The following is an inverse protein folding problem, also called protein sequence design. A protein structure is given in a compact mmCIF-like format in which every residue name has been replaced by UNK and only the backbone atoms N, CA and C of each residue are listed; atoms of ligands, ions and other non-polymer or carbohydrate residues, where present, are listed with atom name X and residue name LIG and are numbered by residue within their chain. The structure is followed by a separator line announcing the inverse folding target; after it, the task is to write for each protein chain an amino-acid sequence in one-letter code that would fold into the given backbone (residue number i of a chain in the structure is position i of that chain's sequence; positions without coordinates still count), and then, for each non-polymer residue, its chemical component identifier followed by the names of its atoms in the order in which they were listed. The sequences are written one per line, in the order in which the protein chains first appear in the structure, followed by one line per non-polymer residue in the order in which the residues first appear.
data_IF_752394477758
#
_entry.id   IF_752394477758
#
_cell.length_a   1.000
_cell.length_b   1.000
_cell.length_c   1.000
_cell.angle_alpha   90.00
_cell.angle_beta   90.00
_cell.angle_gamma   90.00
#
_symmetry.space_group_name_H-M   'P 1'
#
loop_
_entity.id
_entity.type
_entity.pdbx_description
1 polymer ?
#
# COMPACT_ATOMS: atom_id res chain seq x y z
N UNK A 1 -47.70 7.97 4.34
CA UNK A 1 -47.22 6.96 4.75
C UNK A 1 -45.44 6.44 4.40
N UNK A 2 -44.69 6.69 4.90
CA UNK A 2 -43.16 6.15 4.43
C UNK A 2 -43.51 4.43 5.03
N UNK A 3 -43.31 3.87 3.88
CA UNK A 3 -42.82 2.46 3.48
C UNK A 3 -41.11 2.58 3.76
N UNK A 4 -41.29 2.09 5.23
CA UNK A 4 -39.86 1.86 5.59
C UNK A 4 -39.66 0.27 4.93
N UNK A 5 -38.81 0.07 3.51
CA UNK A 5 -38.15 -0.97 2.96
C UNK A 5 -37.14 -1.59 4.63
N UNK A 6 -37.75 -2.71 5.11
CA UNK A 6 -36.55 -3.10 6.03
C UNK A 6 -35.70 -3.31 5.39
N UNK A 7 -34.35 -3.13 5.77
CA UNK A 7 -33.11 -3.64 5.34
C UNK A 7 -33.05 -5.03 5.19
N UNK A 8 -32.38 -5.64 3.85
CA UNK A 8 -32.72 -7.28 4.01
C UNK A 8 -31.72 -7.98 5.34
N UNK A 9 -32.28 -8.86 5.55
CA UNK A 9 -31.28 -9.19 6.44
C UNK A 9 -30.18 -10.77 5.67
N UNK A 10 -29.23 -10.82 6.35
CA UNK A 10 -28.47 -11.48 6.65
C UNK A 10 -29.22 -13.42 6.53
N UNK A 11 -29.98 -13.75 7.12
CA UNK A 11 -30.97 -14.47 7.14
C UNK A 11 -31.51 -14.87 6.04
N UNK A 12 -31.91 -13.59 5.68
CA UNK A 12 -32.85 -14.26 4.20
C UNK A 12 -31.78 -14.15 3.34
N UNK A 13 -31.18 -13.76 2.98
CA UNK A 13 -30.05 -13.61 2.18
C UNK A 13 -29.85 -15.35 1.95
N UNK A 14 -29.51 -15.73 3.67
CA UNK A 14 -28.97 -17.55 3.30
C UNK A 14 -29.91 -18.77 3.17
N UNK A 15 -31.63 -17.72 3.20
CA UNK A 15 -32.30 -18.76 2.87
C UNK A 15 -32.65 -18.44 1.31
N UNK A 16 -32.09 -17.82 0.51
CA UNK A 16 -32.30 -17.90 -0.49
C UNK A 16 -30.75 -18.42 -1.29
N UNK A 17 -29.81 -19.02 -0.62
CA UNK A 17 -28.33 -19.02 -1.07
C UNK A 17 -28.11 -19.78 -2.07
N UNK A 18 -29.10 -20.72 -2.50
CA UNK A 18 -29.17 -21.91 -3.24
C UNK A 18 -29.19 -20.85 -4.41
N UNK A 19 -30.45 -19.95 -4.71
CA UNK A 19 -31.13 -19.77 -6.18
C UNK A 19 -29.90 -18.45 -6.65
N UNK A 20 -29.39 -17.69 -5.45
CA UNK A 20 -28.24 -16.83 -5.64
C UNK A 20 -27.12 -16.94 -6.15
N UNK A 21 -26.80 -17.82 -5.78
CA UNK A 21 -25.30 -18.63 -5.83
C UNK A 21 -24.94 -18.38 -7.16
N UNK A 22 -23.44 -18.25 -7.41
CA UNK A 22 -22.72 -18.51 -8.39
C UNK A 22 -22.39 -19.73 -9.36
N UNK A 23 -23.01 -19.95 -10.51
CA UNK A 23 -23.06 -20.89 -11.42
C UNK A 23 -22.51 -20.92 -12.85
N UNK A 24 -21.28 -21.29 -12.70
CA UNK A 24 -20.42 -22.53 -11.92
C UNK A 24 -20.21 -21.74 -10.64
N UNK A 25 -19.88 -22.55 -9.64
CA UNK A 25 -19.30 -21.89 -8.37
C UNK A 25 -17.86 -21.96 -8.80
N UNK A 26 -17.17 -21.54 -8.57
CA UNK A 26 -15.30 -21.56 -8.45
C UNK A 26 -14.87 -19.96 -7.72
N UNK A 27 -13.68 -20.28 -7.66
CA UNK A 27 -13.18 -19.22 -6.67
C UNK A 27 -13.75 -17.45 -7.43
N UNK A 28 -13.14 -17.20 -8.33
CA UNK A 28 -13.46 -16.11 -9.03
C UNK A 28 -15.11 -15.61 -9.28
N UNK A 29 -16.30 -16.57 -9.21
CA UNK A 29 -17.26 -16.66 -9.95
C UNK A 29 -17.82 -15.94 -8.11
N UNK A 30 -17.29 -16.27 -6.83
CA UNK A 30 -17.87 -16.25 -5.92
C UNK A 30 -17.07 -15.47 -4.95
N UNK A 31 -15.59 -14.90 -5.45
CA UNK A 31 -15.59 -13.66 -5.31
C UNK A 31 -16.28 -12.33 -5.90
N UNK A 32 -16.31 -12.68 -7.43
CA UNK A 32 -17.20 -11.67 -7.63
C UNK A 32 -18.60 -11.16 -7.31
N UNK A 33 -19.11 -12.55 -7.16
CA UNK A 33 -21.08 -12.38 -6.29
C UNK A 33 -20.76 -11.64 -4.91
N UNK A 34 -19.69 -11.94 -4.16
CA UNK A 34 -19.21 -11.35 -2.41
C UNK A 34 -19.03 -9.72 -3.05
N UNK A 35 -18.37 -9.55 -3.99
CA UNK A 35 -17.93 -8.21 -4.09
C UNK A 35 -19.24 -7.42 -5.11
N UNK A 36 -20.34 -7.90 -5.64
CA UNK A 36 -21.48 -7.55 -6.47
C UNK A 36 -22.67 -6.61 -5.04
N UNK A 37 -22.05 -6.83 -3.98
CA UNK A 37 -22.90 -6.97 -2.67
C UNK A 37 -22.87 -5.81 -2.23
N UNK A 38 -23.54 -5.15 -1.27
CA UNK A 38 -23.67 -3.84 -0.68
C UNK A 38 -23.81 -4.52 1.27
N UNK A 39 -23.13 -5.54 1.47
CA UNK A 39 -22.40 -6.28 3.04
C UNK A 39 -23.18 -5.17 4.17
N UNK A 40 -23.25 -3.47 4.01
CA UNK A 40 -23.59 -3.07 5.01
C UNK A 40 -24.18 -2.31 5.35
N UNK A 41 -25.01 -3.05 4.10
CA UNK A 41 -26.57 -2.03 3.87
C UNK A 41 -27.72 -3.68 4.86
N UNK A 42 -27.04 -4.52 4.61
CA UNK A 42 -27.75 -5.24 5.37
C UNK A 42 -27.97 -5.60 7.11
N UNK A 43 -29.37 -6.08 7.71
CA UNK A 43 -29.13 -6.47 9.20
C UNK A 43 -27.78 -7.24 9.27
N UNK A 44 -27.09 -7.52 9.71
CA UNK A 44 -26.32 -8.72 9.63
C UNK A 44 -26.22 -8.65 11.68
N UNK A 45 -26.83 -7.89 12.49
CA UNK A 45 -26.44 -7.67 14.13
C UNK A 45 -27.20 -9.08 14.58
N UNK A 46 -28.21 -9.26 13.96
CA UNK A 46 -29.07 -10.28 14.33
C UNK A 46 -28.55 -12.07 14.38
N UNK A 47 -27.56 -12.04 13.38
CA UNK A 47 -26.44 -13.38 13.29
C UNK A 47 -25.45 -13.20 14.70
N UNK A 48 -24.77 -12.00 14.54
CA UNK A 48 -23.36 -12.12 15.46
C UNK A 48 -23.49 -12.73 16.78
N UNK A 49 -22.79 -13.63 16.90
CA UNK A 49 -22.00 -14.71 17.67
C UNK A 49 -21.57 -13.76 18.72
N UNK A 50 -22.14 -14.58 20.29
CA UNK A 50 -21.77 -13.96 21.65
C UNK A 50 -20.32 -14.28 21.96
N UNK A 51 -19.61 -13.27 22.42
CA UNK A 51 -18.10 -13.62 22.95
C UNK A 51 -18.40 -14.33 24.07
N UNK A 52 -18.28 -15.50 24.18
CA UNK A 52 -18.02 -16.22 25.72
C UNK A 52 -16.66 -16.17 26.46
N UNK A 53 -15.67 -16.02 25.95
CA UNK A 53 -13.96 -15.60 26.26
C UNK A 53 -13.51 -14.49 25.09
N UNK A 54 -13.42 -13.61 26.09
CA UNK A 54 -12.55 -11.81 25.52
C UNK A 54 -11.38 -12.60 24.85
N UNK A 55 -10.53 -13.83 25.50
CA UNK A 55 -9.12 -14.12 24.37
C UNK A 55 -9.48 -14.67 23.07
N UNK A 56 -10.75 -14.94 22.81
CA UNK A 56 -11.32 -15.75 21.70
C UNK A 56 -11.86 -15.01 20.82
N UNK A 57 -12.25 -15.53 19.80
CA UNK A 57 -13.46 -15.22 18.45
C UNK A 57 -14.45 -16.22 18.93
N UNK A 58 -15.54 -15.57 18.27
CA UNK A 58 -16.81 -16.71 18.45
C UNK A 58 -17.03 -17.16 16.89
N UNK A 59 -17.84 -17.88 16.48
CA UNK A 59 -18.23 -18.37 15.43
C UNK A 59 -19.73 -18.20 15.11
N UNK A 60 -20.27 -17.85 14.22
CA UNK A 60 -21.92 -18.93 14.16
C UNK A 60 -21.45 -18.87 12.52
N UNK A 61 -21.99 -20.42 11.98
CA UNK A 61 -22.03 -20.92 11.09
C UNK A 61 -23.61 -20.46 10.70
N UNK A 62 -23.96 -19.75 9.64
CA UNK A 62 -25.08 -19.11 8.69
C UNK A 62 -25.40 -20.35 7.80
N UNK A 63 -24.60 -21.10 6.62
CA UNK A 63 -25.29 -22.16 6.52
C UNK A 63 -23.82 -22.78 6.03
N UNK A 64 -23.97 -24.10 5.30
CA UNK A 64 -23.17 -25.03 4.55
C UNK A 64 -23.14 -25.48 3.44
N UNK A 65 -24.12 -25.34 2.84
CA UNK A 65 -24.54 -25.01 1.22
C UNK A 65 -25.33 -23.99 0.56
N UNK A 66 -24.50 -23.35 -1.01
CA UNK A 66 -23.77 -24.50 -1.84
C UNK A 66 -22.57 -23.82 -1.21
N UNK A 67 -22.08 -22.90 -0.44
CA UNK A 67 -20.82 -22.89 0.19
C UNK A 67 -21.32 -22.39 1.60
N UNK A 68 -20.29 -22.19 2.77
CA UNK A 68 -20.41 -21.77 3.72
C UNK A 68 -20.66 -20.42 3.97
N UNK A 69 -20.82 -19.89 4.89
CA UNK A 69 -21.15 -18.67 5.57
C UNK A 69 -20.83 -18.68 6.63
N UNK A 70 -19.74 -18.07 7.34
CA UNK A 70 -19.85 -17.54 8.70
C UNK A 70 -19.33 -16.20 8.77
N UNK A 71 -20.26 -16.19 10.10
CA UNK A 71 -19.66 -14.69 11.08
C UNK A 71 -18.96 -15.09 11.93
N UNK A 72 -17.67 -14.30 11.95
CA UNK A 72 -16.79 -14.17 13.24
C UNK A 72 -17.06 -12.90 13.86
N UNK A 73 -16.55 -12.88 15.06
CA UNK A 73 -16.98 -11.82 16.36
C UNK A 73 -15.42 -11.68 16.88
N UNK A 74 -14.67 -10.52 16.65
CA UNK A 74 -13.25 -10.64 17.30
C UNK A 74 -13.58 -9.49 18.51
N UNK A 75 -12.91 -9.83 19.57
CA UNK A 75 -12.33 -8.86 20.63
C UNK A 75 -11.54 -8.36 20.47
N UNK A 76 -11.36 -7.07 20.98
CA UNK A 76 -10.20 -6.12 20.40
C UNK A 76 -8.40 -6.75 20.32
N UNK A 77 -8.24 -6.77 19.61
CA UNK A 77 -6.55 -7.57 19.46
C UNK A 77 -6.39 -9.05 19.79
N UNK A 78 -7.54 -9.68 19.72
CA UNK A 78 -7.52 -10.78 19.26
C UNK A 78 -6.99 -11.38 17.82
N UNK A 79 -6.66 -12.26 17.90
CA UNK A 79 -5.65 -12.93 16.27
C UNK A 79 -6.24 -14.90 16.22
N UNK A 80 -6.02 -14.98 14.98
CA UNK A 80 -6.12 -16.51 15.07
C UNK A 80 -4.87 -16.71 14.84
N UNK A 81 -4.56 -18.27 15.20
CA UNK A 81 -3.25 -18.71 14.94
C UNK A 81 -3.04 -18.50 13.10
N UNK A 82 -1.47 -18.57 13.12
CA UNK A 82 -1.30 -18.78 11.59
C UNK A 82 -1.70 -19.95 11.02
N UNK A 83 -2.48 -19.90 10.03
CA UNK A 83 -3.52 -21.76 9.49
C UNK A 83 -3.11 -21.29 7.88
N UNK A 84 -3.34 -22.87 7.43
CA UNK A 84 -3.38 -22.86 6.11
C UNK A 84 -4.39 -23.48 5.65
N UNK A 85 -4.94 -22.83 4.55
CA UNK A 85 -5.93 -23.02 3.63
C UNK A 85 -5.66 -24.51 2.54
N UNK A 86 -5.67 -25.49 2.73
CA UNK A 86 -5.37 -26.63 1.79
C UNK A 86 -6.20 -27.26 1.98
N UNK A 87 -6.99 -27.39 0.23
CA UNK A 87 -8.49 -27.89 -0.61
C UNK A 87 -9.08 -26.86 -0.28
N UNK A 88 -9.39 -25.57 -0.11
CA UNK A 88 -10.48 -24.79 0.28
C UNK A 88 -10.20 -23.46 -0.14
N UNK A 89 -10.92 -23.07 -0.68
CA UNK A 89 -10.32 -20.97 -0.71
C UNK A 89 -12.00 -20.23 -0.54
N UNK A 90 -11.73 -19.23 -0.68
CA UNK A 90 -12.98 -17.99 0.18
C UNK A 90 -12.38 -16.76 -0.16
N UNK A 91 -12.96 -16.15 0.66
CA UNK A 91 -13.12 -14.40 0.45
C UNK A 91 -13.94 -14.32 2.10
N UNK A 92 -13.34 -13.13 2.21
CA UNK A 92 -13.54 -12.99 3.86
C UNK A 92 -14.10 -10.86 3.40
N UNK A 93 -15.61 -10.65 4.12
CA UNK A 93 -16.01 -9.12 4.44
C UNK A 93 -15.77 -8.96 5.62
N UNK A 94 -15.30 -7.70 5.76
CA UNK A 94 -15.25 -6.60 7.07
C UNK A 94 -16.41 -5.80 6.77
N UNK A 95 -17.04 -6.30 8.19
CA UNK A 95 -18.79 -5.90 8.24
C UNK A 95 -18.05 -4.24 9.55
N UNK A 96 -17.55 -4.81 10.59
CA UNK A 96 -17.09 -3.91 11.45
C UNK A 96 -16.03 -3.73 11.94
N UNK A 97 -14.90 -2.48 12.34
CA UNK A 97 -14.07 -2.28 12.71
C UNK A 97 -12.73 -2.56 12.08
N UNK A 98 -11.51 -2.90 12.08
CA UNK A 98 -10.54 -2.87 11.27
C UNK A 98 -9.94 -5.11 11.31
N UNK A 99 -9.94 -5.26 9.99
CA UNK A 99 -9.09 -6.52 9.91
C UNK A 99 -8.03 -6.40 8.99
N UNK A 100 -6.96 -7.15 9.90
CA UNK A 100 -5.51 -7.08 9.87
C UNK A 100 -5.60 -8.81 9.05
N UNK A 101 -5.34 -9.05 7.92
CA UNK A 101 -4.80 -10.05 7.29
C UNK A 101 -3.51 -10.35 6.90
N UNK A 102 -2.90 -11.34 7.67
CA UNK A 102 -1.34 -11.37 8.29
C UNK A 102 -0.51 -12.87 6.68
N UNK A 103 -0.26 -12.08 5.78
CA UNK A 103 0.35 -13.66 4.92
C UNK A 103 1.93 -14.18 5.36
N UNK A 104 1.62 -15.43 5.32
CA UNK A 104 3.35 -16.38 5.29
C UNK A 104 3.49 -17.09 4.53
N UNK A 105 4.58 -17.01 4.03
CA UNK A 105 5.49 -18.45 2.99
C UNK A 105 6.10 -19.29 3.78
N UNK A 106 5.92 -20.68 3.81
CA UNK A 106 6.61 -21.64 3.78
C UNK A 106 7.63 -22.42 3.05
N UNK A 107 8.39 -22.01 3.04
CA UNK A 107 9.88 -22.72 2.10
C UNK A 107 10.46 -23.67 2.77
N UNK A 108 10.45 -24.80 2.78
CA UNK A 108 11.01 -26.22 3.37
C UNK A 108 10.36 -26.00 4.85
N UNK A 109 11.25 -25.53 5.53
CA UNK A 109 11.30 -25.33 7.18
C UNK A 109 11.14 -24.12 7.46
N UNK A 110 11.37 -22.84 6.44
CA UNK A 110 11.64 -21.55 7.11
C UNK A 110 10.00 -21.19 6.71
N UNK A 111 9.17 -20.38 7.55
CA UNK A 111 8.28 -19.37 8.20
C UNK A 111 8.56 -18.19 7.74
N UNK A 112 7.89 -17.77 7.18
CA UNK A 112 8.22 -15.99 6.71
C UNK A 112 7.15 -15.34 6.48
N UNK A 113 7.16 -13.92 7.01
CA UNK A 113 5.56 -13.13 6.84
C UNK A 113 6.07 -12.46 5.36
N UNK A 114 5.30 -12.51 4.89
CA UNK A 114 5.59 -12.17 3.31
C UNK A 114 4.38 -10.52 3.52
N UNK A 115 3.50 -10.44 3.82
CA UNK A 115 2.19 -9.04 3.67
C UNK A 115 1.58 -9.19 4.90
N UNK A 116 0.62 -7.72 4.55
CA UNK A 116 -0.01 -7.49 5.94
C UNK A 116 -1.59 -6.68 4.62
N UNK A 117 -2.43 -7.48 4.41
CA UNK A 117 -3.68 -6.69 4.01
C UNK A 117 -4.48 -5.83 5.18
N UNK A 118 -4.37 -4.65 5.00
CA UNK A 118 -5.55 -4.53 6.37
C UNK A 118 -6.99 -3.87 5.56
N UNK A 119 -8.02 -4.24 6.29
CA UNK A 119 -9.20 -4.11 5.81
C UNK A 119 -10.29 -3.19 6.83
N UNK A 120 -11.31 -2.29 6.52
CA UNK A 120 -11.94 -1.42 6.78
C UNK A 120 -13.33 -1.59 6.18
N UNK A 121 -14.73 -1.16 7.14
CA UNK A 121 -16.26 -2.50 6.49
C UNK A 121 -16.29 -1.86 5.51
N UNK A 122 -17.16 -2.70 4.45
CA UNK A 122 -16.80 -2.63 3.39
C UNK A 122 -15.77 -3.54 1.84
N UNK A 123 -14.77 -3.53 2.93
CA UNK A 123 -13.28 -4.62 2.38
C UNK A 123 -13.64 -5.65 2.44
N UNK A 124 -12.98 -5.99 1.50
CA UNK A 124 -13.17 -7.54 0.77
C UNK A 124 -11.68 -8.04 0.99
N UNK A 125 -11.40 -9.16 1.34
CA UNK A 125 -10.37 -10.35 1.35
C UNK A 125 -9.96 -10.97 1.02
N UNK A 126 -9.30 -11.48 -0.49
CA UNK A 126 -9.48 -13.07 -0.76
C UNK A 126 -8.80 -13.75 -0.34
N UNK A 127 -9.23 -14.99 -0.46
CA UNK A 127 -8.63 -15.67 0.86
C UNK A 127 -8.49 -17.52 -0.33
N UNK A 128 -7.32 -17.62 -1.38
CA UNK A 128 -7.25 -17.93 -2.51
C UNK A 128 -6.77 -20.00 -1.82
N UNK A 129 -7.34 -20.68 -2.29
CA UNK A 129 -5.93 -22.14 -2.10
C UNK A 129 -4.61 -21.94 -1.62
N UNK A 130 -4.49 -22.69 -0.84
CA UNK A 130 -2.88 -22.13 -0.79
C UNK A 130 -2.70 -21.22 0.12
N UNK A 131 -3.35 -20.24 0.50
CA UNK A 131 -3.45 -19.32 1.60
C UNK A 131 -2.58 -19.68 2.96
N UNK A 132 -1.69 -19.32 3.49
CA UNK A 132 -0.58 -19.39 4.45
C UNK A 132 -0.85 -18.35 5.57
N UNK A 133 -2.04 -17.95 6.37
CA UNK A 133 -2.32 -16.85 6.76
C UNK A 133 -3.11 -16.85 8.69
N UNK A 134 -2.80 -15.19 9.11
CA UNK A 134 -3.78 -15.08 10.32
C UNK A 134 -4.56 -13.95 9.92
N UNK A 135 -5.65 -14.22 10.78
CA UNK A 135 -6.75 -12.97 11.27
C UNK A 135 -6.31 -12.44 12.21
N UNK A 136 -6.09 -10.48 12.40
CA UNK A 136 -6.42 -10.11 13.68
C UNK A 136 -7.49 -9.10 13.41
N UNK A 137 -7.66 -8.89 14.83
CA UNK A 137 -8.28 -7.61 15.14
C UNK A 137 -7.50 -6.57 15.51
N UNK A 138 -7.14 -5.79 14.16
CA UNK A 138 -6.08 -4.38 14.16
C UNK A 138 -6.41 -3.59 15.55
N UNK A 139 -7.66 -3.28 16.13
CA UNK A 139 -8.08 -2.37 17.21
C UNK A 139 -8.12 -3.00 18.22
N UNK A 140 -7.27 -1.70 19.33
CA UNK A 140 -6.78 -2.16 20.35
C UNK A 140 -8.22 -2.20 21.66
N UNK A 141 -9.17 -1.35 21.12
CA UNK A 141 -10.22 -0.87 21.90
C UNK A 141 -11.90 -1.08 20.59
N UNK A 142 -11.47 -1.22 19.78
CA UNK A 142 -13.53 -1.73 19.17
C UNK A 142 -13.30 -3.52 18.54
N UNK A 143 -14.12 -3.99 18.45
CA UNK A 143 -14.55 -5.38 17.81
C UNK A 143 -14.72 -5.39 16.63
N UNK A 144 -14.06 -6.20 15.86
CA UNK A 144 -13.95 -6.81 14.50
C UNK A 144 -15.08 -7.60 13.93
N UNK A 145 -15.74 -7.63 13.05
CA UNK A 145 -16.89 -7.72 12.47
C UNK A 145 -16.92 -9.11 11.28
N UNK A 146 -16.35 -10.19 11.45
CA UNK A 146 -16.30 -10.78 9.86
C UNK A 146 -17.02 -11.43 9.19
N UNK A 147 -17.63 -11.27 7.75
CA UNK A 147 -18.24 -12.22 6.89
C UNK A 147 -17.34 -13.40 6.13
N UNK A 148 -17.44 -14.55 6.33
CA UNK A 148 -16.75 -15.83 5.31
C UNK A 148 -17.10 -16.17 4.61
N UNK A 149 -16.71 -16.27 3.52
CA UNK A 149 -17.26 -17.77 2.61
C UNK A 149 -16.63 -18.45 2.35
N UNK A 150 -16.81 -20.07 2.30
CA UNK A 150 -15.70 -20.83 1.88
C UNK A 150 -16.17 -21.77 1.34
N UNK A 151 -15.56 -22.73 0.11
CA UNK A 151 -15.35 -23.48 -0.78
C UNK A 151 -14.39 -24.33 -0.52
N UNK A 152 -14.67 -25.89 -0.76
CA UNK A 152 -16.08 -26.31 0.25
C UNK A 152 -15.90 -26.44 1.34
N UNK A 153 -17.57 -26.09 2.16
CA UNK A 153 -17.49 -26.13 3.55
C UNK A 153 -16.67 -26.38 4.30
N UNK A 154 -16.18 -25.77 5.78
CA UNK A 154 -15.76 -26.42 6.08
C UNK A 154 -16.64 -26.83 7.67
N UNK A 155 -17.49 -27.99 7.72
CA UNK A 155 -18.18 -28.26 8.57
C UNK A 155 -17.25 -28.43 9.98
N UNK A 156 -16.57 -28.46 9.69
CA UNK A 156 -15.41 -28.41 11.44
C UNK A 156 -13.97 -27.95 11.08
N UNK A 157 -13.06 -27.96 11.83
CA UNK A 157 -11.69 -27.36 11.47
C UNK A 157 -11.01 -28.61 11.64
N UNK A 158 -11.41 -30.10 11.15
CA UNK A 158 -10.56 -30.97 11.54
C UNK A 158 -9.53 -31.38 10.70
N UNK A 159 -8.99 -31.31 10.61
CA UNK A 159 -6.95 -31.55 9.60
C UNK A 159 -6.90 -30.33 9.38
N UNK A 160 -7.11 -29.08 10.15
CA UNK A 160 -6.20 -27.78 9.84
C UNK A 160 -5.18 -27.65 10.72
N UNK A 161 -4.65 -27.15 10.17
CA UNK A 161 -2.50 -27.08 10.64
C UNK A 161 -2.46 -25.77 11.08
N UNK A 162 -2.21 -25.58 12.19
CA UNK A 162 -1.74 -24.21 12.53
C UNK A 162 -0.67 -24.23 13.09
N UNK A 163 0.27 -22.95 12.88
CA UNK A 163 1.61 -22.92 12.93
C UNK A 163 1.79 -21.71 14.48
N UNK A 164 2.75 -22.18 15.65
CA UNK A 164 2.84 -21.40 16.35
C UNK A 164 4.23 -20.91 16.17
N UNK A 165 3.87 -19.22 16.17
CA UNK A 165 5.34 -18.70 15.85
C UNK A 165 6.52 -18.67 16.94
N UNK A 166 6.09 -18.70 18.27
CA UNK A 166 6.82 -18.80 19.32
C UNK A 166 7.79 -20.39 19.59
N UNK A 167 7.52 -21.11 19.24
CA UNK A 167 7.98 -22.42 19.45
C UNK A 167 8.53 -23.11 18.61
N UNK A 168 7.83 -22.55 17.23
CA UNK A 168 8.19 -23.57 16.00
C UNK A 168 7.49 -24.82 15.74
N UNK A 169 6.54 -24.95 16.14
CA UNK A 169 5.66 -26.04 16.60
C UNK A 169 4.09 -26.33 15.43
N UNK A 170 3.91 -27.01 14.99
CA UNK A 170 2.76 -27.47 13.92
C UNK A 170 1.93 -28.22 14.82
N UNK A 171 0.72 -27.70 14.48
CA UNK A 171 -0.24 -28.25 15.38
C UNK A 171 -1.57 -28.61 14.49
N UNK A 172 -2.59 -29.76 14.34
CA UNK A 172 -3.28 -30.32 13.49
C UNK A 172 -4.65 -30.74 14.50
N UNK A 173 -5.53 -29.88 13.95
CA UNK A 173 -6.50 -29.96 14.41
C UNK A 173 -8.22 -30.73 14.60
N UNK A 174 -8.41 -31.14 15.44
CA UNK A 174 -9.90 -32.12 15.70
C UNK A 174 -11.12 -31.70 14.99
N UNK A 175 -12.08 -32.47 15.10
CA UNK A 175 -13.41 -32.14 15.31
C UNK A 175 -13.62 -31.40 15.91
N UNK A 176 -13.03 -30.99 17.48
CA UNK A 176 -13.58 -30.01 19.02
C UNK A 176 -13.19 -29.13 18.78
N UNK A 177 -12.23 -28.17 18.19
CA UNK A 177 -11.69 -27.19 17.97
C UNK A 177 -12.66 -26.37 17.39
N UNK A 178 -13.22 -25.12 18.20
CA UNK A 178 -14.41 -24.38 17.76
C UNK A 178 -13.40 -23.35 17.35
N UNK A 179 -12.46 -23.03 16.85
CA UNK A 179 -11.62 -21.89 16.61
C UNK A 179 -10.26 -22.04 16.02
N UNK A 180 -9.87 -21.50 15.54
CA UNK A 180 -8.52 -21.27 14.59
C UNK A 180 -7.80 -20.82 15.16
N UNK A 181 -7.77 -21.14 17.37
CA UNK A 181 -6.59 -20.33 18.51
C UNK A 181 -5.59 -21.11 18.63
N UNK A 182 -4.31 -20.71 19.35
CA UNK A 182 -3.21 -21.09 19.86
C UNK A 182 -4.05 -21.91 21.16
N UNK A 183 -4.97 -20.74 21.77
CA UNK A 183 -5.30 -21.06 22.90
C UNK A 183 -6.39 -22.33 23.20
N UNK A 184 -6.19 -22.80 22.84
CA UNK A 184 -7.01 -24.34 22.69
C UNK A 184 -6.65 -25.42 23.55
N UNK A 185 -7.68 -26.38 24.34
CA UNK A 185 -7.29 -27.32 24.90
C UNK A 185 -6.95 -28.33 24.30
N UNK A 186 -5.67 -29.09 24.97
CA UNK A 186 -4.87 -30.16 24.05
C UNK A 186 -5.35 -31.40 23.49
N UNK A 187 -6.27 -31.89 23.81
CA UNK A 187 -7.76 -32.36 23.40
C UNK A 187 -8.74 -32.44 22.11
N UNK A 188 -8.41 -30.74 21.32
CA UNK A 188 -8.87 -30.25 20.12
C UNK A 188 -7.64 -30.62 19.31
N UNK A 189 -6.76 -30.89 19.44
CA UNK A 189 -5.19 -31.41 18.25
C UNK A 189 -5.34 -33.16 18.35
N UNK A 190 -5.70 -33.22 16.99
CA UNK A 190 -5.11 -34.32 16.79
C UNK A 190 -3.59 -34.99 16.63
N UNK A 191 -2.67 -34.04 16.09
CA UNK A 191 -1.14 -34.09 16.44
C UNK A 191 -0.98 -32.44 16.49
N UNK A 192 0.46 -32.89 17.27
CA UNK A 192 1.63 -31.99 17.68
C UNK A 192 3.22 -32.20 16.85
N UNK A 193 3.71 -31.66 16.40
CA UNK A 193 5.18 -31.36 15.37
C UNK A 193 5.81 -30.53 16.31
N UNK A 194 6.71 -30.77 17.09
CA UNK A 194 7.72 -29.76 18.02
C UNK A 194 9.29 -29.74 16.83
N UNK A 195 9.29 -27.95 16.90
CA UNK A 195 10.33 -27.71 16.14
C UNK A 195 10.14 -28.11 14.20
N UNK A 196 8.90 -27.81 13.79
CA UNK A 196 8.60 -27.83 12.71
C UNK A 196 8.83 -26.93 11.29
N UNK A 197 9.40 -26.01 12.08
CA UNK A 197 9.80 -24.91 11.35
C UNK A 197 10.35 -24.05 12.00
N UNK A 198 10.71 -22.66 11.75
CA UNK A 198 11.75 -21.45 11.94
C UNK A 198 11.22 -20.46 11.72
N UNK A 199 10.62 -19.65 12.48
CA UNK A 199 9.77 -18.29 12.51
C UNK A 199 11.14 -17.23 12.30
N UNK A 200 11.12 -16.98 10.39
CA UNK A 200 12.07 -15.61 10.37
C UNK A 200 10.80 -14.61 10.47
N UNK A 201 11.02 -14.03 11.99
CA UNK A 201 10.40 -12.56 12.34
C UNK A 201 11.31 -11.62 11.07
N UNK A 202 10.47 -10.72 10.60
CA UNK A 202 11.19 -9.61 9.30
C UNK A 202 11.93 -8.97 10.69
N UNK A 203 13.47 -9.37 10.01
CA UNK A 203 14.86 -8.94 10.50
C UNK A 203 14.37 -7.48 9.85
N UNK A 204 14.35 -6.41 10.84
CA UNK A 204 14.49 -5.11 10.82
C UNK A 204 15.17 -4.20 9.52
N UNK A 205 15.38 -4.67 8.46
CA UNK A 205 15.22 -4.06 6.89
C UNK A 205 13.66 -3.60 6.79
N UNK A 206 13.44 -2.78 7.61
CA UNK A 206 12.77 -1.67 7.36
C UNK A 206 11.24 -1.07 6.50
N UNK A 207 10.70 -2.23 6.08
CA UNK A 207 10.01 -1.94 5.19
C UNK A 207 8.39 -2.89 5.55
N UNK A 208 7.46 -3.04 5.97
CA UNK A 208 6.25 -3.92 5.71
C UNK A 208 5.41 -3.32 4.51
N UNK A 209 5.26 -3.96 3.45
CA UNK A 209 4.13 -3.45 2.58
C UNK A 209 2.77 -4.49 3.21
N UNK A 210 1.67 -3.04 2.87
CA UNK A 210 0.47 -3.21 3.48
C UNK A 210 -0.42 -2.25 2.91
N UNK A 211 -1.64 -2.96 2.48
CA UNK A 211 -2.41 -2.04 1.65
C UNK A 211 -3.73 -2.69 2.54
N UNK A 212 -4.59 -1.41 1.93
CA UNK A 212 -5.45 -0.92 2.60
C UNK A 212 -6.93 -1.21 1.97
N UNK A 213 -7.62 -1.95 1.83
CA UNK A 213 -9.18 -1.80 1.48
C UNK A 213 -10.01 -1.77 2.11
N UNK A 214 -11.03 -0.60 1.83
CA UNK A 214 -11.29 -0.20 0.49
C UNK A 214 -10.41 0.93 0.57
N UNK A 215 -9.19 1.68 -0.79
CA UNK A 215 -8.66 2.31 -0.97
C UNK A 215 -8.69 3.57 -0.59
N UNK A 216 -7.88 4.24 0.78
CA UNK A 216 -8.63 5.61 1.00
C UNK A 216 -9.05 6.45 0.09
N UNK A 217 -9.73 7.70 0.41
CA UNK A 217 -9.70 8.37 -0.49
C UNK A 217 -8.19 9.22 -0.43
N UNK A 218 -7.87 10.25 -1.59
CA UNK A 218 -6.91 10.83 -1.54
C UNK A 218 -6.37 11.53 -0.73
N UNK A 219 -7.05 12.32 -0.13
CA UNK A 219 -7.15 13.49 0.37
C UNK A 219 -6.41 12.70 1.94
N UNK A 220 -7.00 11.32 2.56
CA UNK A 220 -6.33 10.78 3.61
C UNK A 220 -5.25 9.98 3.10
N UNK A 221 -4.78 9.71 2.15
CA UNK A 221 -3.60 9.57 1.34
C UNK A 221 -2.55 10.36 1.92
N UNK A 222 -2.94 11.63 1.05
CA UNK A 222 -2.08 12.70 1.60
C UNK A 222 -1.70 12.85 3.10
N UNK A 223 -2.59 12.94 3.85
CA UNK A 223 -2.06 13.01 5.46
C UNK A 223 -1.69 11.92 5.92
N UNK A 224 -1.70 10.87 5.48
CA UNK A 224 -1.02 9.93 5.62
C UNK A 224 0.46 9.74 5.25
N UNK A 225 0.49 10.42 3.92
CA UNK A 225 1.94 10.50 3.68
C UNK A 225 2.93 12.02 4.16
N UNK A 226 1.91 13.47 4.90
CA UNK A 226 2.11 14.03 5.82
C UNK A 226 3.47 13.72 6.74
N UNK A 227 1.97 12.73 7.75
CA UNK A 227 2.02 12.36 8.86
C UNK A 227 3.49 11.45 9.23
N UNK A 228 3.47 10.53 7.61
CA UNK A 228 4.91 9.83 7.54
C UNK A 228 5.84 10.55 7.90
N UNK A 229 6.63 11.66 6.59
CA UNK A 229 7.46 12.24 6.70
C UNK A 229 7.79 13.15 7.54
N UNK A 230 6.85 13.77 8.19
CA UNK A 230 7.05 14.60 9.73
C UNK A 230 7.50 13.46 10.84
N UNK A 231 7.18 12.62 10.93
CA UNK A 231 7.79 11.56 11.52
C UNK A 231 9.25 11.23 11.24
N UNK A 232 9.66 11.03 10.32
CA UNK A 232 10.96 10.73 9.45
C UNK A 232 11.86 12.09 9.15
N UNK A 233 11.45 13.30 9.55
CA UNK A 233 11.96 14.35 9.10
C UNK A 233 13.39 14.76 9.96
N UNK A 234 13.40 14.16 11.46
CA UNK A 234 14.63 14.31 12.37
C UNK A 234 15.74 13.54 11.82
N UNK A 235 15.26 12.46 11.46
CA UNK A 235 16.32 11.49 11.02
C UNK A 235 16.12 10.68 9.52
N UNK A 236 15.96 11.91 8.83
CA UNK A 236 15.73 11.94 7.54
C UNK A 236 16.85 11.48 6.10
N UNK A 237 17.66 12.80 6.47
CA UNK A 237 18.86 12.83 6.02
C UNK A 237 20.48 12.09 6.27
N UNK A 238 20.12 11.56 7.45
CA UNK A 238 21.11 10.71 8.28
C UNK A 238 20.33 9.27 7.59
N UNK A 239 19.63 8.57 7.63
CA UNK A 239 19.03 7.43 7.10
C UNK A 239 19.51 7.41 5.72
N UNK A 240 19.28 8.56 4.65
CA UNK A 240 19.59 8.37 3.38
C UNK A 240 21.00 8.59 2.98
N UNK A 241 21.77 9.08 4.12
CA UNK A 241 23.49 9.15 4.04
C UNK A 241 24.15 7.65 4.03
N UNK A 242 23.36 6.96 5.00
CA UNK A 242 23.87 5.54 5.84
C UNK A 242 23.25 4.34 5.04
N UNK A 243 22.26 4.27 4.19
CA UNK A 243 21.94 3.06 2.99
C UNK A 243 22.71 3.83 1.83
N UNK A 244 23.96 2.88 1.45
CA UNK A 244 24.96 3.28 0.41
C UNK A 244 23.92 3.14 -1.22
N UNK A 245 23.21 2.44 -1.45
CA UNK A 245 22.08 2.35 -2.68
C UNK A 245 21.55 3.63 -2.49
N UNK A 246 21.01 3.80 -1.97
CA UNK A 246 19.90 5.16 -1.82
C UNK A 246 21.02 6.61 -1.90
N UNK A 247 22.44 6.43 -0.98
CA UNK A 247 23.26 7.50 -1.07
C UNK A 247 23.65 7.67 -2.56
N UNK A 248 23.96 6.71 -3.27
CA UNK A 248 24.79 6.48 -4.65
C UNK A 248 23.82 6.65 -5.76
N UNK A 249 22.76 6.20 -6.06
CA UNK A 249 21.26 7.20 -6.76
C UNK A 249 21.08 8.57 -6.35
N UNK A 250 20.98 8.59 -5.64
CA UNK A 250 20.83 10.26 -5.02
C UNK A 250 21.95 10.88 -5.57
N UNK A 251 22.79 10.49 -5.53
CA UNK A 251 24.40 11.82 -5.54
C UNK A 251 24.07 11.53 -7.40
N UNK A 252 24.09 10.39 -8.20
CA UNK A 252 23.80 10.45 -9.69
C UNK A 252 22.67 11.14 -10.14
N UNK A 253 21.55 11.17 -9.43
CA UNK A 253 20.31 12.03 -9.71
C UNK A 253 20.72 13.33 -9.52
N UNK A 254 21.42 13.56 -8.56
CA UNK A 254 21.30 15.44 -8.37
C UNK A 254 22.49 15.65 -9.13
N UNK A 255 23.40 15.20 -9.77
CA UNK A 255 24.72 15.16 -10.71
C UNK A 255 23.70 15.36 -12.22
N UNK A 256 22.98 14.58 -12.57
CA UNK A 256 22.05 14.62 -13.60
C UNK A 256 21.28 15.73 -13.60
N UNK A 257 20.73 15.86 -12.66
CA UNK A 257 19.76 17.50 -12.59
C UNK A 257 20.60 18.95 -12.73
N UNK A 258 21.70 18.83 -11.65
CA UNK A 258 22.46 19.78 -12.18
C UNK A 258 23.36 19.73 -13.41
N UNK A 259 23.78 19.08 -14.51
CA UNK A 259 24.43 18.66 -15.88
C UNK A 259 22.86 19.43 -16.69
N UNK A 260 21.90 18.95 -16.38
CA UNK A 260 20.69 19.32 -16.99
C UNK A 260 20.12 21.17 -17.14
N UNK A 261 20.32 21.69 -15.23
CA UNK A 261 20.14 22.82 -15.37
C UNK A 261 21.81 23.67 -16.34
N UNK A 262 22.90 23.04 -16.47
CA UNK A 262 23.83 23.97 -17.04
C UNK A 262 23.35 23.84 -18.23
N UNK A 263 23.06 22.55 -19.08
CA UNK A 263 22.80 22.64 -19.94
C UNK A 263 21.48 23.69 -20.59
N UNK A 264 20.39 24.12 -20.03
CA UNK A 264 19.61 24.58 -20.04
C UNK A 264 19.98 26.39 -19.90
N UNK A 265 21.03 26.35 -18.95
CA UNK A 265 21.73 28.02 -18.82
C UNK A 265 22.35 28.56 -19.97
N UNK A 266 22.85 27.27 -21.09
CA UNK A 266 23.84 28.21 -22.07
C UNK A 266 22.54 28.69 -22.85
N UNK A 267 21.84 28.19 -23.17
CA UNK A 267 20.65 28.59 -24.26
C UNK A 267 19.88 29.89 -23.33
N UNK A 268 19.59 29.90 -21.76
CA UNK A 268 18.86 30.62 -21.17
C UNK A 268 18.95 30.75 -19.95
N UNK A 269 19.90 31.83 -19.40
CA UNK A 269 19.78 31.92 -17.79
C UNK A 269 18.87 30.94 -17.17
N UNK A 270 18.91 30.02 -15.73
CA UNK A 270 18.72 29.86 -14.91
C UNK A 270 18.73 30.90 -13.67
N UNK A 271 17.96 31.16 -13.45
CA UNK A 271 17.47 32.26 -12.20
C UNK A 271 16.04 31.69 -11.28
N UNK A 272 14.96 31.16 -11.48
CA UNK A 272 14.13 30.47 -10.86
C UNK A 272 14.31 29.06 -10.82
N UNK A 273 14.51 28.64 -9.78
CA UNK A 273 13.69 26.81 -9.56
C UNK A 273 13.05 26.73 -8.77
N UNK A 274 11.81 25.85 -9.12
CA UNK A 274 11.03 25.32 -8.53
C UNK A 274 11.20 23.72 -7.42
N UNK A 275 10.93 23.29 -6.22
CA UNK A 275 11.66 22.14 -5.84
C UNK A 275 10.10 21.62 -5.44
N UNK A 276 9.42 20.93 -5.96
CA UNK A 276 8.31 20.21 -5.64
C UNK A 276 8.49 19.25 -4.99
N UNK A 277 8.06 19.29 -3.71
CA UNK A 277 8.05 17.77 -2.81
C UNK A 277 9.58 18.17 -2.10
N UNK A 278 10.42 19.44 -1.61
CA UNK A 278 11.50 19.49 -1.45
C UNK A 278 12.21 19.46 -0.25
N UNK A 279 11.82 18.27 0.53
CA UNK A 279 11.73 17.42 1.58
C UNK A 279 12.98 18.65 2.82
N UNK A 280 14.04 18.35 3.12
CA UNK A 280 15.04 18.80 3.80
C UNK A 280 15.43 20.12 3.08
N UNK A 281 15.38 20.14 1.74
CA UNK A 281 16.25 21.00 1.54
C UNK A 281 17.93 20.40 0.96
N UNK A 282 18.07 19.33 1.58
CA UNK A 282 19.46 19.23 1.08
C UNK A 282 19.80 18.96 -0.09
N UNK A 283 18.78 18.07 -0.97
CA UNK A 283 18.83 18.00 -2.30
C UNK A 283 19.12 19.21 -3.10
N UNK A 284 18.35 20.11 -2.97
CA UNK A 284 18.66 21.32 -3.65
C UNK A 284 19.19 22.20 -3.58
N UNK A 285 19.56 22.51 -2.30
CA UNK A 285 21.48 22.98 -2.18
C UNK A 285 22.54 22.14 -2.61
N UNK A 286 22.17 20.96 -2.71
CA UNK A 286 23.22 20.13 -3.17
C UNK A 286 23.36 19.99 -5.01
N UNK A 287 22.20 20.58 -5.53
CA UNK A 287 22.01 20.00 -6.80
C UNK A 287 22.34 21.93 -7.47
N UNK A 288 22.33 23.02 -6.27
CA UNK A 288 22.72 24.20 -6.63
C UNK A 288 24.67 23.96 -6.68
N UNK A 289 24.82 23.83 -5.72
CA UNK A 289 26.35 23.71 -5.29
C UNK A 289 27.23 22.78 -6.57
N UNK A 290 26.63 21.82 -7.37
CA UNK A 290 26.92 20.60 -7.93
C UNK A 290 26.70 21.70 -9.43
N UNK A 291 26.11 22.07 -9.50
CA UNK A 291 25.36 22.99 -11.05
C UNK A 291 26.63 24.37 -11.38
N UNK A 292 26.97 24.78 -10.10
CA UNK A 292 27.97 25.78 -9.96
C UNK A 292 26.92 27.25 -10.43
N UNK A 293 25.55 26.85 -10.46
CA UNK A 293 24.85 28.26 -10.81
C UNK A 293 24.40 28.98 -9.39
N UNK A 294 24.01 30.17 -9.54
CA UNK A 294 23.34 31.00 -8.45
C UNK A 294 22.15 31.53 -9.26
N UNK A 295 20.97 30.51 -8.59
CA UNK A 295 19.51 30.61 -8.85
C UNK A 295 18.78 31.12 -7.59
N UNK A 296 17.68 31.58 -7.69
CA UNK A 296 16.88 31.56 -6.32
C UNK A 296 15.84 30.23 -6.41
N UNK A 297 16.13 29.55 -5.09
CA UNK A 297 15.53 28.05 -5.17
C UNK A 297 14.39 28.41 -4.21
N UNK A 298 13.04 27.83 -4.62
CA UNK A 298 11.91 27.86 -4.15
C UNK A 298 11.17 26.33 -4.22
N UNK A 299 10.39 26.17 -2.74
CA UNK A 299 10.19 24.86 -2.48
C UNK A 299 8.47 25.11 -2.30
N UNK A 300 8.23 22.98 -1.99
CA UNK A 300 7.14 23.15 -1.58
C UNK A 300 6.99 21.51 -1.24
N UNK A 301 7.18 21.65 0.06
CA UNK A 301 6.49 20.15 0.89
C UNK A 301 5.04 20.17 1.53
N UNK A 302 4.51 18.99 1.96
CA UNK A 302 3.67 18.52 2.30
C UNK A 302 3.80 18.78 4.08
N UNK A 303 5.24 17.98 4.18
CA UNK A 303 5.58 17.94 5.17
C UNK A 303 6.16 19.02 6.08
N UNK A 304 5.27 19.70 7.18
CA UNK A 304 5.48 20.82 7.61
C UNK A 304 7.33 20.78 8.37
N UNK A 305 7.64 19.47 9.36
CA UNK A 305 8.90 19.42 9.47
C UNK A 305 10.03 19.87 8.03
N UNK A 306 9.43 18.76 7.45
CA UNK A 306 10.50 19.03 6.35
C UNK A 306 10.76 20.39 5.39
N UNK A 307 9.56 21.17 5.27
CA UNK A 307 9.64 22.50 5.44
C UNK A 307 10.41 23.27 6.24
N UNK A 308 10.25 23.28 7.19
CA UNK A 308 11.05 23.93 8.36
C UNK A 308 12.74 24.17 7.82
N UNK A 309 13.14 22.54 7.92
CA UNK A 309 14.25 22.67 7.34
C UNK A 309 15.08 23.05 6.17
N UNK A 310 14.14 22.74 5.25
CA UNK A 310 14.00 23.71 4.14
C UNK A 310 14.08 25.04 3.95
N UNK A 311 13.61 25.46 4.56
CA UNK A 311 13.92 27.01 4.46
C UNK A 311 14.73 27.59 5.50
N UNK A 312 15.52 26.10 6.50
CA UNK A 312 17.00 26.61 7.43
C UNK A 312 17.69 26.70 6.23
N UNK A 313 17.96 26.10 5.18
CA UNK A 313 19.02 25.76 4.14
C UNK A 313 18.77 26.64 2.90
N UNK A 314 17.78 27.80 3.14
CA UNK A 314 18.22 28.95 2.45
C UNK A 314 16.67 28.54 0.66
N UNK A 315 15.79 27.45 1.16
CA UNK A 315 14.88 27.60 0.13
C UNK A 315 13.37 28.22 0.39
N UNK A 316 13.00 29.02 -0.18
CA UNK A 316 11.81 29.53 0.30
C UNK A 316 10.44 28.78 -0.04
N UNK A 317 10.75 28.43 0.98
CA UNK A 317 9.52 27.31 1.27
C UNK A 317 8.24 27.41 1.42
N UNK A 318 7.09 26.89 1.17
CA UNK A 318 5.56 26.84 1.37
C UNK A 318 5.36 25.22 1.65
N UNK A 319 4.77 25.18 2.96
CA UNK A 319 3.50 23.93 3.17
C UNK A 319 2.32 23.96 2.10
N UNK A 320 2.33 22.47 1.97
CA UNK A 320 1.19 22.50 0.84
C UNK A 320 1.27 21.10 0.27
N UNK A 321 0.25 21.10 -0.07
CA UNK A 321 -0.01 19.40 -1.38
C UNK A 321 0.24 20.13 -2.25
N UNK A 322 0.89 19.16 -3.15
CA UNK A 322 1.05 19.32 -5.08
C UNK A 322 -0.09 19.36 -5.21
N UNK A 323 -1.29 18.63 -5.31
CA UNK A 323 -2.18 18.71 -5.98
C UNK A 323 -3.46 20.02 -5.54
N UNK A 324 -2.82 20.49 -4.49
CA UNK A 324 -3.69 22.06 -4.33
C UNK A 324 -2.73 23.25 -4.92
N UNK A 325 -1.68 23.23 -5.13
CA UNK A 325 -0.57 24.16 -5.50
C UNK A 325 -1.54 25.44 -6.55
N UNK A 326 -1.82 26.24 -6.50
CA UNK A 326 -2.20 27.42 -7.49
C UNK A 326 -1.28 27.62 -8.68
N UNK A 327 -0.77 27.62 -9.75
CA UNK A 327 -0.08 27.82 -10.40
C UNK A 327 -0.29 29.83 -10.56
N UNK A 328 -0.79 30.26 -9.67
CA UNK A 328 -0.80 31.64 -9.56
C UNK A 328 0.38 32.36 -8.36
N UNK A 329 1.32 32.17 -9.29
CA UNK A 329 2.09 32.93 -8.62
C UNK A 329 2.32 33.67 -9.97
N UNK A 330 2.07 34.96 -10.61
CA UNK A 330 1.67 36.05 -10.84
C UNK A 330 2.21 35.52 -12.62
N UNK A 331 2.29 34.67 -12.92
CA UNK A 331 2.17 34.27 -14.13
C UNK A 331 3.59 32.93 -14.58
N UNK A 332 4.17 32.19 -15.38
CA UNK A 332 4.82 31.44 -15.70
C UNK A 332 6.23 31.77 -15.47
N UNK A 333 7.13 31.55 -14.23
CA UNK A 333 8.33 32.09 -13.55
C UNK A 333 9.71 31.82 -13.78
N UNK A 334 9.32 30.23 -13.64
CA UNK A 334 10.40 29.05 -13.13
C UNK A 334 11.11 28.72 -14.33
N UNK A 335 12.43 28.33 -14.61
CA UNK A 335 13.20 28.32 -15.59
C UNK A 335 13.45 26.65 -15.50
N UNK A 336 13.36 25.95 -14.43
CA UNK A 336 13.00 24.67 -13.83
C UNK A 336 12.61 24.30 -13.03
N UNK A 337 11.63 22.77 -13.11
CA UNK A 337 11.01 22.95 -11.94
C UNK A 337 11.56 20.75 -11.28
N UNK A 338 11.94 20.72 -10.31
CA UNK A 338 12.15 19.45 -9.91
C UNK A 338 11.01 18.45 -9.15
N UNK A 339 10.89 17.25 -9.44
CA UNK A 339 9.94 16.73 -8.29
C UNK A 339 10.72 15.10 -8.19
N UNK A 340 11.37 15.49 -7.12
CA UNK A 340 12.54 13.73 -6.98
C UNK A 340 12.23 13.63 -5.63
N UNK A 341 12.11 12.02 -5.49
CA UNK A 341 11.83 10.88 -5.12
C UNK A 341 10.19 11.14 -4.17
N UNK A 342 9.97 11.73 -5.30
CA UNK A 342 7.90 11.83 -4.69
C UNK A 342 7.06 12.09 -5.63
N UNK A 343 7.26 11.69 -6.73
CA UNK A 343 6.11 11.56 -7.96
C UNK A 343 5.29 9.93 -7.26
N UNK A 344 6.01 8.98 -7.35
CA UNK A 344 5.43 7.85 -6.49
C UNK A 344 4.60 8.15 -5.12
N UNK A 345 4.69 8.98 -4.52
CA UNK A 345 3.78 9.59 -3.72
C UNK A 345 2.10 10.21 -3.47
N UNK A 346 1.90 10.57 -4.90
CA UNK A 346 0.74 11.35 -5.61
C UNK A 346 -0.43 9.87 -5.53
N UNK A 347 -1.76 10.39 -4.79
CA UNK A 347 -2.36 9.50 -4.36
C UNK A 347 -3.23 8.59 -5.62
N UNK A 348 -3.66 9.47 -7.33
CA UNK A 348 -3.99 8.53 -8.40
C UNK A 348 -3.51 9.32 -9.01
N UNK A 349 -4.05 9.10 -10.38
CA UNK A 349 -3.78 9.47 -11.78
C UNK A 349 -4.19 10.93 -12.00
N UNK A 350 -5.48 11.33 -11.52
CA UNK A 350 -5.69 12.67 -11.52
C UNK A 350 -5.24 13.34 -10.46
N UNK A 351 -4.38 13.32 -10.03
CA UNK A 351 -3.45 14.20 -8.75
C UNK A 351 -2.25 14.02 -9.61
N UNK A 352 -1.37 12.93 -9.79
CA UNK A 352 -0.49 12.91 -10.50
C UNK A 352 -0.47 13.98 -11.75
N UNK A 353 -1.33 13.69 -12.86
CA UNK A 353 -2.04 14.36 -13.85
C UNK A 353 -1.84 15.96 -13.44
N UNK A 354 -2.79 16.25 -12.53
CA UNK A 354 -2.81 17.74 -11.84
C UNK A 354 -1.28 18.11 -11.54
N UNK A 355 -0.58 17.49 -10.99
CA UNK A 355 0.81 17.90 -10.35
C UNK A 355 1.59 18.39 -11.59
N UNK A 356 1.98 17.26 -12.69
CA UNK A 356 2.52 17.52 -14.01
C UNK A 356 1.76 19.34 -14.64
N UNK A 357 0.23 19.12 -14.51
CA UNK A 357 -0.04 20.10 -15.43
C UNK A 357 0.51 21.32 -14.56
N UNK A 358 0.61 21.29 -13.33
CA UNK A 358 0.64 22.98 -12.57
C UNK A 358 2.31 22.92 -12.66
N UNK A 359 3.14 22.01 -12.86
CA UNK A 359 4.67 22.30 -13.01
C UNK A 359 4.41 22.45 -14.75
N UNK A 360 3.56 22.39 -15.48
CA UNK A 360 3.77 23.12 -16.43
C UNK A 360 3.83 24.41 -16.84
N UNK A 361 2.47 24.56 -16.11
CA UNK A 361 1.80 26.14 -16.08
C UNK A 361 2.65 27.07 -15.01
N UNK A 362 3.54 26.46 -14.44
CA UNK A 362 4.71 27.24 -13.33
C UNK A 362 6.12 27.85 -14.71
N UNK A 363 6.17 27.18 -15.02
CA UNK A 363 7.42 27.09 -16.18
C UNK A 363 6.91 27.74 -17.29
N UNK A 364 8.46 28.61 -17.42
CA UNK A 364 8.57 29.51 -18.59
C UNK A 364 8.47 28.57 -20.09
N UNK A 365 8.08 29.27 -21.16
CA UNK A 365 8.16 28.62 -22.66
C UNK A 365 9.82 27.96 -22.59
N UNK A 366 10.32 26.88 -23.11
CA UNK A 366 11.43 26.23 -22.95
C UNK A 366 11.90 26.15 -21.68
N UNK A 367 11.19 25.72 -20.09
CA UNK A 367 11.64 25.56 -19.51
C UNK A 367 11.68 24.08 -19.43
N UNK A 368 12.30 23.64 -18.18
CA UNK A 368 12.15 21.92 -18.20
C UNK A 368 11.39 21.53 -16.69
N UNK A 369 10.94 20.35 -16.89
CA UNK A 369 10.68 19.80 -15.54
C UNK A 369 11.42 18.33 -15.80
N UNK A 370 11.92 18.38 -13.97
CA UNK A 370 13.27 17.01 -14.06
C UNK A 370 12.63 16.48 -13.06
N UNK A 371 11.84 14.82 -13.03
CA UNK A 371 11.42 13.78 -11.71
C UNK A 371 12.10 12.76 -12.13
N UNK A 372 11.48 12.23 -11.37
CA UNK A 372 12.07 10.44 -10.96
C UNK A 372 10.82 9.95 -10.80
N UNK A 373 10.36 8.24 -10.67
CA UNK A 373 9.16 7.78 -10.57
C UNK A 373 9.71 6.31 -10.23
N UNK A 374 8.95 5.37 -9.30
CA UNK A 374 9.41 3.86 -9.40
C UNK A 374 8.97 3.38 -10.61
N UNK A 375 9.96 2.53 -11.30
CA UNK A 375 9.64 1.77 -12.31
C UNK A 375 8.85 0.11 -11.63
N UNK A 376 7.44 -0.15 -11.91
CA UNK A 376 6.90 -1.17 -11.72
C UNK A 376 7.61 -2.62 -12.31
N UNK A 377 8.59 -2.57 -13.33
CA UNK A 377 9.30 -3.72 -13.65
C UNK A 377 10.58 -4.21 -12.77
N UNK A 378 10.69 -3.28 -12.25
CA UNK A 378 11.75 -2.87 -11.23
C UNK A 378 12.27 -4.20 -10.18
N UNK A 379 12.89 -5.09 -10.34
CA UNK A 379 13.26 -6.47 -9.98
C UNK A 379 13.36 -6.35 -8.65
N UNK A 380 14.39 -4.98 -8.01
CA UNK A 380 15.13 -4.59 -6.70
C UNK A 380 13.97 -3.82 -5.97
N UNK A 381 12.84 -3.44 -6.61
CA UNK A 381 11.92 -2.99 -5.69
C UNK A 381 10.58 -3.95 -5.71
N UNK A 382 9.73 -3.35 -5.03
CA UNK A 382 8.04 -3.63 -4.99
C UNK A 382 7.59 -4.16 -6.24
N UNK A 383 7.70 -3.38 -7.54
CA UNK A 383 7.54 -3.13 -8.20
C UNK A 383 6.60 -4.80 -9.20
N UNK A 384 7.28 -5.62 -9.27
CA UNK A 384 6.78 -6.82 -9.47
C UNK A 384 5.57 -7.76 -8.50
N UNK A 385 6.35 -7.40 -7.51
CA UNK A 385 5.35 -7.85 -6.32
C UNK A 385 3.80 -7.13 -5.93
N UNK A 386 3.74 -5.65 -6.10
CA UNK A 386 2.59 -4.74 -6.36
C UNK A 386 2.00 -5.45 -7.31
N UNK A 387 2.42 -5.56 -8.87
CA UNK A 387 1.63 -6.05 -10.33
C UNK A 387 0.95 -7.51 -9.58
N UNK A 388 1.38 -8.69 -9.17
CA UNK A 388 1.15 -9.73 -8.79
C UNK A 388 0.05 -9.76 -8.10
N UNK A 389 0.26 -8.97 -6.70
CA UNK A 389 -0.56 -8.68 -5.47
C UNK A 389 -1.57 -8.12 -5.68
N UNK A 390 -1.34 -7.12 -6.89
CA UNK A 390 -3.22 -6.24 -7.49
C UNK A 390 -3.87 -7.46 -8.10
N UNK A 391 -3.75 -8.09 -8.86
CA UNK A 391 -4.12 -9.22 -9.81
C UNK A 391 -5.04 -10.19 -8.34
N UNK A 392 -3.61 -11.11 -8.08
CA UNK A 392 -4.35 -11.60 -7.05
C UNK A 392 -5.69 -11.47 -5.69
N UNK A 393 -5.55 -10.55 -5.22
CA UNK A 393 -6.04 -9.85 -4.15
C UNK A 393 -7.29 -8.68 -4.86
N UNK A 394 -7.60 -8.62 -5.91
CA UNK A 394 -8.19 -8.35 -6.81
C UNK A 394 -8.51 -6.63 -6.07
N UNK A 395 -7.62 -5.91 -6.01
CA UNK A 395 -7.34 -4.65 -5.69
C UNK A 395 -8.20 -3.83 -6.51
N UNK A 396 -8.15 -3.95 -8.06
CA UNK A 396 -9.03 -2.81 -8.96
C UNK A 396 -10.40 -2.74 -8.11
N UNK A 397 -11.16 -3.66 -7.70
CA UNK A 397 -12.93 -3.14 -7.15
C UNK A 397 -12.31 -2.90 -5.77
N UNK A 398 -11.60 -2.56 -5.72
CA UNK A 398 -11.16 -1.80 -4.29
C UNK A 398 -10.97 -0.51 -4.33
N UNK A 399 -10.38 0.01 -5.36
CA UNK A 399 -10.17 1.81 -5.79
C UNK A 399 -8.70 1.78 -6.02
N UNK A 400 -8.31 0.60 -5.84
CA UNK A 400 -6.48 0.71 -6.24
C UNK A 400 -6.08 1.05 -7.99
N UNK A 401 -4.86 1.64 -8.02
CA UNK A 401 -4.41 1.93 -9.03
C UNK A 401 -3.39 0.30 -9.20
N UNK A 402 -2.84 -0.59 -10.55
CA UNK A 402 -1.62 -0.93 -10.70
C UNK A 402 -0.52 -0.34 -10.24
N UNK A 403 0.11 -0.78 -9.64
CA UNK A 403 1.70 -0.30 -8.70
C UNK A 403 1.10 0.16 -7.39
N UNK A 404 -0.03 0.00 -7.09
CA UNK A 404 -0.40 1.22 -5.98
C UNK A 404 -0.21 -0.09 -4.50
N UNK A 405 1.08 0.61 -3.43
CA UNK A 405 1.58 -0.16 -2.71
C UNK A 405 1.26 0.78 -1.41
N UNK A 406 1.16 0.42 0.18
CA UNK A 406 1.02 0.82 1.46
C UNK A 406 2.19 -0.38 1.94
N UNK A 407 3.09 1.23 2.39
CA UNK A 407 4.33 0.30 3.66
C UNK A 407 4.07 1.08 4.91
N UNK A 408 5.13 0.58 5.78
CA UNK A 408 5.50 1.05 6.91
C UNK A 408 6.93 0.99 7.10
N UNK A 409 7.53 1.69 7.85
CA UNK A 409 9.15 2.04 7.98
C UNK A 409 9.46 1.77 9.26
N UNK A 410 10.28 0.70 9.47
CA UNK A 410 11.19 0.58 10.96
C UNK A 410 10.22 0.97 12.41
N UNK A 411 8.93 0.22 12.18
CA UNK A 411 8.13 0.06 13.19
C UNK A 411 7.64 0.89 13.58
N UNK A 412 7.28 2.25 12.75
CA UNK A 412 6.77 3.31 12.55
C UNK A 412 5.61 2.85 13.16
N UNK A 413 4.05 3.70 13.54
CA UNK A 413 2.84 3.68 13.45
C UNK A 413 2.13 4.13 12.38
N UNK A 414 3.19 5.12 11.57
CA UNK A 414 2.75 5.60 10.36
C UNK A 414 2.71 4.99 8.64
N UNK A 415 2.08 5.27 8.35
CA UNK A 415 1.66 4.68 6.86
C UNK A 415 2.36 4.98 5.87
N UNK A 416 3.24 5.09 4.96
CA UNK A 416 3.07 5.49 3.32
C UNK A 416 2.63 4.83 2.45
N UNK A 417 2.67 6.15 1.54
CA UNK A 417 1.39 5.20 0.35
C UNK A 417 2.55 5.27 -1.21
N UNK A 418 2.92 4.45 -2.06
CA UNK A 418 3.92 4.45 -2.86
C UNK A 418 3.07 3.99 -4.18
N UNK A 419 3.19 4.38 -5.82
CA UNK A 419 2.69 4.15 -6.73
C UNK A 419 3.99 3.99 -7.27
N UNK A 420 4.23 2.64 -8.13
CA UNK A 420 4.35 2.23 -9.22
C UNK A 420 3.94 2.34 -10.77
N UNK A 421 5.04 3.09 -11.34
CA UNK A 421 4.59 3.21 -12.85
C UNK A 421 4.93 2.67 -13.92
N UNK A 422 4.37 2.05 -15.09
CA UNK A 422 4.84 1.82 -16.46
C UNK A 422 5.29 2.71 -17.42
N UNK A 423 6.47 2.71 -17.96
CA UNK A 423 6.95 3.91 -18.69
C UNK A 423 6.12 4.37 -19.46
N UNK A 424 5.11 3.49 -20.44
CA UNK A 424 4.52 3.86 -21.00
C UNK A 424 3.21 4.84 -20.77
N UNK A 425 2.93 4.53 -19.12
CA UNK A 425 2.02 4.83 -18.72
C UNK A 425 2.14 6.78 -18.05
N UNK A 426 3.26 6.21 -17.96
CA UNK A 426 3.98 7.98 -17.43
C UNK A 426 4.50 8.44 -18.27
N UNK A 427 4.89 7.75 -19.61
CA UNK A 427 4.95 8.92 -21.07
C UNK A 427 3.48 9.12 -21.48
N UNK A 428 2.99 8.63 -21.18
CA UNK A 428 1.45 8.95 -21.78
C UNK A 428 0.97 10.26 -20.43
N UNK A 429 1.13 10.32 -19.68
CA UNK A 429 0.64 11.46 -18.69
C UNK A 429 1.61 12.47 -18.69
N UNK A 430 2.64 12.22 -18.81
CA UNK A 430 3.53 13.37 -19.10
C UNK A 430 2.94 14.41 -20.25
N UNK A 431 2.77 13.73 -21.50
CA UNK A 431 2.61 14.12 -22.53
C UNK A 431 1.21 14.57 -22.09
N UNK A 432 0.12 14.16 -21.99
CA UNK A 432 -1.13 14.63 -21.39
C UNK A 432 -1.26 16.10 -20.73
N UNK A 433 -0.34 15.97 -19.82
CA UNK A 433 -0.05 17.31 -19.10
C UNK A 433 0.52 18.22 -20.09
N UNK A 434 1.05 18.18 -21.53
CA UNK A 434 1.50 18.97 -22.77
C UNK A 434 3.16 19.41 -22.66
N UNK A 435 3.88 18.40 -22.10
CA UNK A 435 5.04 18.24 -22.17
C UNK A 435 5.74 17.54 -23.28
N UNK A 436 6.93 18.04 -23.70
CA UNK A 436 7.78 17.00 -24.64
C UNK A 436 8.73 16.38 -23.97
N UNK A 437 8.82 14.92 -23.62
CA UNK A 437 9.83 14.05 -23.27
C UNK A 437 10.98 14.59 -23.78
N UNK A 438 12.15 14.69 -23.31
CA UNK A 438 13.75 15.12 -23.98
C UNK A 438 14.30 13.95 -23.46
N UNK A 439 14.36 13.40 -22.49
CA UNK A 439 14.56 11.88 -21.76
C UNK A 439 13.93 11.52 -20.82
N UNK A 440 13.80 9.72 -21.11
CA UNK A 440 12.91 9.11 -20.05
C UNK A 440 14.40 7.71 -20.29
N UNK A 441 14.72 7.43 -18.98
CA UNK A 441 16.12 6.84 -19.04
C UNK A 441 15.52 5.65 -17.45
N UNK A 442 15.67 4.59 -17.24
CA UNK A 442 16.10 3.99 -15.91
C UNK A 442 17.58 4.34 -15.59
N UNK A 443 17.31 4.71 -14.33
CA UNK A 443 18.96 4.45 -13.40
C UNK A 443 19.08 3.70 -12.49
N UNK A 444 19.92 3.01 -12.04
CA UNK A 444 20.36 2.18 -11.09
C UNK A 444 20.69 2.69 -10.17
N UNK A 445 20.67 1.80 -8.77
CA UNK A 445 20.88 2.17 -7.75
C UNK A 445 22.16 2.25 -7.35
N UNK A 446 23.51 1.38 -8.03
CA UNK A 446 24.88 1.20 -7.65
C UNK A 446 25.24 1.67 -9.05
N UNK A 447 24.86 2.32 -10.12
CA UNK A 447 25.65 2.73 -11.83
C UNK A 447 25.65 4.50 -11.34
N UNK A 448 27.04 4.61 -11.06
CA UNK A 448 27.22 5.95 -10.84
C UNK A 448 27.65 6.56 -12.45
N UNK A 449 27.58 6.05 -13.11
CA UNK A 449 27.47 7.02 -14.38
C UNK A 449 26.20 7.36 -15.17
N UNK A 450 24.93 6.95 -14.46
CA UNK A 450 23.68 7.47 -14.86
C UNK A 450 23.07 7.52 -16.37
N UNK A 451 24.00 6.18 -17.24
CA UNK A 451 23.11 5.70 -18.45
C UNK A 451 22.21 5.13 -17.86
N UNK A 452 21.45 4.98 -19.12
CA UNK A 452 20.71 3.80 -18.83
C UNK A 452 20.96 2.33 -18.46
N UNK A 453 20.21 2.16 -17.72
CA UNK A 453 20.38 0.47 -16.62
C UNK A 453 19.21 -0.27 -16.51
N UNK A 454 19.33 -1.51 -16.46
CA UNK A 454 18.16 -2.68 -16.62
C UNK A 454 17.16 -2.31 -15.66
N UNK A 455 17.33 -2.22 -14.31
CA UNK A 455 16.95 -2.36 -12.92
C UNK A 455 17.17 -0.84 -12.26
N UNK A 456 16.06 -0.15 -11.66
CA UNK A 456 16.27 0.93 -11.31
C UNK A 456 14.71 2.20 -11.30
N UNK A 457 15.30 3.37 -11.47
CA UNK A 457 14.00 4.45 -11.47
C UNK A 457 13.63 4.91 -12.36
N UNK A 458 12.61 5.71 -13.09
CA UNK A 458 12.34 6.18 -14.21
C UNK A 458 12.98 7.79 -13.48
N UNK A 459 13.87 8.05 -14.79
CA UNK A 459 14.62 9.04 -14.28
C UNK A 459 14.44 10.15 -15.79
N UNK A 460 13.27 11.54 -15.85
CA UNK A 460 12.52 11.94 -16.61
C UNK A 460 12.87 13.50 -16.82
N UNK A 461 13.08 14.10 -18.09
CA UNK A 461 13.17 15.32 -17.94
C UNK A 461 12.35 15.91 -19.36
N UNK A 462 11.60 16.68 -19.17
CA UNK A 462 10.60 16.88 -20.18
C UNK A 462 10.31 18.51 -20.20
N UNK A 463 10.30 18.90 -21.10
CA UNK A 463 10.43 20.23 -21.68
C UNK A 463 8.71 20.87 -22.33
N UNK A 464 8.64 22.45 -21.54
CA UNK A 464 7.50 22.95 -22.03
C UNK A 464 7.14 23.50 -23.53
#
# INVERSE_FOLDING_TARGET
MILTTSQPSINELVEQLELLAPNPLNYDSLCRWVESRDWLAMDWQSALPQIEDPSDYARNILCLEPFEVVMLHWPPGVESAVHHHQGFWGTVVCLQGTLENVSYRLTGTQLERVDLLRAYPGGIVPEPDGTLHKIRNGSATEALVTLHFYYPALETLDGLALYDLETGSRYVCNEKAPTASMNLPRDCYRSMEENAFQFKPIVASSHVQCNVVPKPASAVIEKMVSNYFDEQAAVYDAQDAQVLKRKQYTQTIDLKVAACFQALHVDQPVKQVMHMACGTGRRAQGIQAQSGLDYAMHGVDLSEEMAKQATARGVNTRVGSLSSISPVLDGPSFDAVTLLYAYGHLPDEANRLKVLSSAYQMLRPGGILIFDAFDIADEHEWGPAALAQFEHQRLASQGYEVGDVFYRRNQGEEQAFLHYCTQDGLSALVQKAGFTIREMITVGYDDVSGEQAAHGKLFVVAQR
#
